data_IF_785824599040
#
_entry.id   IF_785824599040
#
_cell.length_a   1.000
_cell.length_b   1.000
_cell.length_c   1.000
_cell.angle_alpha   90.00
_cell.angle_beta   90.00
_cell.angle_gamma   90.00
#
_symmetry.space_group_name_H-M   'P 1'
#
loop_
_entity.id
_entity.type
_entity.pdbx_description
1 polymer ?
#
# COMPACT_ATOMS: atom_id res chain seq x y z
N UNK A 1 -6.79 -17.67 19.77
CA UNK A 1 -7.71 -16.97 19.14
C UNK A 1 -6.86 -16.46 18.36
N UNK A 2 -7.01 -15.35 17.18
CA UNK A 2 -5.83 -14.80 16.51
C UNK A 2 -5.85 -13.37 17.10
N UNK A 3 -4.70 -12.92 17.40
CA UNK A 3 -4.67 -11.39 18.18
C UNK A 3 -4.61 -10.50 17.07
N UNK A 4 -4.30 -10.95 16.13
CA UNK A 4 -4.10 -10.13 14.44
C UNK A 4 -5.66 -9.40 14.36
N UNK A 5 -6.76 -10.69 14.27
CA UNK A 5 -8.13 -10.19 14.21
C UNK A 5 -8.82 -9.27 15.46
N UNK A 6 -8.19 -9.50 16.28
CA UNK A 6 -8.94 -8.84 17.20
C UNK A 6 -9.07 -6.86 17.31
N UNK A 7 -6.95 -7.43 17.40
CA UNK A 7 -6.22 -5.63 16.96
C UNK A 7 -7.43 -4.87 15.69
N UNK A 8 -7.70 -5.45 14.82
CA UNK A 8 -8.20 -5.09 13.85
C UNK A 8 -9.60 -5.09 14.00
N UNK A 9 -10.54 -5.64 14.92
CA UNK A 9 -11.50 -5.00 15.58
C UNK A 9 -11.55 -3.97 16.30
N UNK A 10 -10.87 -4.04 17.56
CA UNK A 10 -10.45 -3.16 18.14
C UNK A 10 -10.31 -1.72 17.28
N UNK A 11 -9.67 -1.27 16.03
CA UNK A 11 -9.10 -0.35 15.53
C UNK A 11 -10.65 0.08 14.72
N UNK A 12 -11.44 -0.81 14.05
CA UNK A 12 -13.05 -0.84 13.35
C UNK A 12 -13.88 0.21 14.25
N UNK A 13 -13.77 -0.20 15.75
CA UNK A 13 -14.43 0.23 16.88
C UNK A 13 -14.08 1.83 17.30
N UNK A 14 -12.80 2.05 17.42
CA UNK A 14 -12.71 2.88 17.67
C UNK A 14 -12.48 4.39 16.18
N UNK A 15 -12.32 3.77 14.99
CA UNK A 15 -12.82 4.41 13.95
C UNK A 15 -13.93 4.89 13.70
N UNK A 16 -15.13 4.28 14.47
CA UNK A 16 -16.69 4.00 13.82
C UNK A 16 -16.78 4.82 15.41
N UNK A 17 -15.91 5.74 16.06
CA UNK A 17 -16.00 6.33 17.48
C UNK A 17 -17.02 5.66 18.44
N UNK A 18 -17.06 4.59 18.18
CA UNK A 18 -17.63 3.03 19.16
C UNK A 18 -17.06 3.31 20.86
N UNK A 19 -15.93 3.39 20.69
CA UNK A 19 -14.12 3.42 21.48
C UNK A 19 -13.42 4.66 21.61
N UNK A 20 -13.52 5.42 22.51
CA UNK A 20 -12.84 6.51 22.69
C UNK A 20 -11.19 6.21 22.97
N UNK A 21 -10.08 7.33 22.83
CA UNK A 21 -9.15 6.75 22.61
C UNK A 21 -8.26 6.05 23.97
N UNK A 22 -8.97 6.69 25.12
CA UNK A 22 -8.40 5.81 26.26
C UNK A 22 -8.72 4.19 26.33
N UNK A 23 -9.99 4.02 26.11
CA UNK A 23 -10.30 2.45 26.33
C UNK A 23 -9.57 2.06 25.35
N UNK A 24 -9.50 2.48 24.06
CA UNK A 24 -9.00 1.82 22.71
C UNK A 24 -7.43 1.43 23.30
N UNK A 25 -6.71 2.59 24.00
CA UNK A 25 -5.47 2.17 24.62
C UNK A 25 -5.29 0.86 25.99
N UNK A 26 -6.08 0.92 26.75
CA UNK A 26 -6.39 0.05 27.82
C UNK A 26 -6.90 -1.71 26.89
N UNK A 27 -7.67 -1.57 26.15
CA UNK A 27 -8.01 -2.77 25.21
C UNK A 27 -6.96 -3.26 25.15
N UNK A 28 -6.16 -2.79 24.09
CA UNK A 28 -5.00 -2.83 23.48
C UNK A 28 -3.89 -3.80 24.21
N UNK A 29 -3.47 -2.94 25.72
CA UNK A 29 -2.38 -3.30 26.46
C UNK A 29 -3.08 -4.59 26.94
N UNK A 30 -4.12 -4.81 27.41
CA UNK A 30 -5.18 -5.70 28.09
C UNK A 30 -4.89 -6.83 27.11
N UNK A 31 -5.14 -6.84 25.44
CA UNK A 31 -4.97 -8.17 24.69
C UNK A 31 -3.41 -8.40 24.38
N UNK A 32 -2.77 -7.79 24.62
CA UNK A 32 -0.63 -7.99 24.56
C UNK A 32 -0.79 -8.66 25.98
N UNK A 33 -1.45 -8.24 27.13
CA UNK A 33 -0.73 -9.05 28.47
C UNK A 33 -1.57 -10.58 28.31
N UNK A 34 -2.64 -10.79 27.64
CA UNK A 34 -3.25 -11.88 27.47
C UNK A 34 -2.53 -12.83 26.68
N UNK A 35 -2.06 -12.51 25.59
CA UNK A 35 -1.28 -13.33 25.08
C UNK A 35 -0.12 -13.88 25.24
N UNK A 36 0.48 -12.95 25.96
CA UNK A 36 2.07 -12.86 26.82
C UNK A 36 1.63 -14.15 27.68
N UNK A 37 0.57 -14.25 28.21
CA UNK A 37 0.53 -15.35 29.70
C UNK A 37 0.14 -16.80 28.77
N UNK A 38 -0.60 -16.44 27.56
CA UNK A 38 -0.70 -17.95 27.12
C UNK A 38 0.89 -18.94 26.43
N UNK A 39 1.73 -18.38 26.38
CA UNK A 39 3.08 -18.63 25.58
C UNK A 39 3.73 -19.36 27.28
N UNK A 40 3.22 -19.16 28.50
CA UNK A 40 4.25 -19.19 29.24
C UNK A 40 3.56 -21.09 29.57
N UNK A 41 2.84 -21.60 28.78
CA UNK A 41 2.43 -22.94 29.01
C UNK A 41 3.56 -24.00 28.35
N UNK A 42 4.29 -23.87 28.14
CA UNK A 42 5.43 -24.22 26.68
C UNK A 42 6.71 -24.40 27.43
N UNK A 43 6.88 -24.43 28.79
CA UNK A 43 8.23 -23.94 29.18
C UNK A 43 8.77 -25.20 30.76
N UNK A 44 7.34 -25.76 30.98
CA UNK A 44 7.77 -26.60 31.83
C UNK A 44 7.71 -28.21 31.43
N UNK A 45 8.00 -28.78 30.34
CA UNK A 45 8.45 -30.03 29.56
C UNK A 45 10.05 -30.04 29.34
N UNK A 46 10.94 -29.00 29.59
CA UNK A 46 12.22 -29.13 29.76
C UNK A 46 13.01 -30.32 30.21
N UNK A 47 12.66 -31.59 29.46
CA UNK A 47 13.88 -32.56 30.04
C UNK A 47 15.01 -32.47 31.01
N UNK A 48 15.77 -32.59 31.13
CA UNK A 48 16.83 -32.84 32.80
C UNK A 48 17.99 -32.87 31.19
N UNK A 49 18.45 -32.16 30.59
CA UNK A 49 20.07 -32.00 29.94
C UNK A 49 21.26 -32.02 31.04
N UNK A 50 21.06 -32.99 31.89
CA UNK A 50 22.66 -33.22 32.54
C UNK A 50 23.59 -33.13 31.17
N UNK A 51 24.35 -32.17 31.20
CA UNK A 51 25.56 -31.58 30.28
C UNK A 51 26.16 -30.50 31.24
N UNK A 52 27.18 -31.81 31.79
CA UNK A 52 28.60 -31.20 32.51
C UNK A 52 29.36 -30.69 31.87
N UNK A 53 29.53 -29.38 31.25
CA UNK A 53 31.03 -28.98 31.05
C UNK A 53 31.54 -27.46 31.49
N UNK A 54 32.86 -28.02 32.67
CA UNK A 54 33.09 -27.40 33.18
C UNK A 54 34.16 -26.43 31.76
N UNK A 55 33.67 -24.90 32.23
CA UNK A 55 34.15 -23.71 31.81
C UNK A 55 35.52 -23.38 32.36
N UNK A 56 36.08 -24.05 32.04
CA UNK A 56 37.74 -23.89 32.36
C UNK A 56 38.32 -22.50 31.80
N UNK A 57 38.28 -21.66 32.92
CA UNK A 57 38.74 -19.77 32.87
C UNK A 57 40.26 -19.98 32.98
N UNK A 58 40.95 -19.54 31.35
CA UNK A 58 42.21 -19.48 31.89
C UNK A 58 42.58 -18.68 31.38
N UNK A 59 42.60 -17.70 32.71
CA UNK A 59 43.45 -16.56 32.70
C UNK A 59 44.61 -15.72 32.37
N UNK A 60 43.94 -15.33 30.67
CA UNK A 60 45.15 -15.03 30.02
C UNK A 60 45.51 -13.69 29.98
N UNK A 61 46.87 -13.57 30.23
CA UNK A 61 47.82 -12.17 30.88
C UNK A 61 47.43 -11.31 29.86
N UNK A 62 46.66 -10.06 30.51
CA UNK A 62 46.72 -9.29 29.46
C UNK A 62 47.75 -8.24 28.55
N UNK A 63 48.28 -8.79 27.44
CA UNK A 63 48.92 -7.90 26.56
C UNK A 63 48.02 -6.27 25.99
N UNK A 64 48.47 -5.49 25.87
CA UNK A 64 47.86 -4.62 25.68
C UNK A 64 48.09 -4.45 24.27
N UNK A 65 47.02 -4.72 23.76
CA UNK A 65 46.59 -4.84 22.24
C UNK A 65 46.04 -2.98 21.66
N UNK A 66 47.59 -2.72 20.97
CA UNK A 66 47.74 -2.21 20.18
C UNK A 66 47.43 -2.01 18.62
N UNK A 67 46.79 -2.99 18.66
CA UNK A 67 45.83 -3.60 17.41
C UNK A 67 44.16 -3.09 16.91
N UNK A 68 43.83 -2.28 18.20
CA UNK A 68 42.57 -1.70 18.10
C UNK A 68 42.36 -0.71 17.26
N UNK A 69 43.52 0.31 16.60
CA UNK A 69 43.07 1.45 16.20
C UNK A 69 42.71 0.98 14.64
N UNK A 70 43.61 -0.19 14.20
CA UNK A 70 43.41 -0.76 12.96
C UNK A 70 41.86 -1.36 12.66
N UNK A 71 40.88 -1.87 14.01
CA UNK A 71 39.50 -2.05 13.75
C UNK A 71 38.78 -0.91 13.61
N UNK A 72 38.81 -0.12 13.99
CA UNK A 72 37.64 1.32 14.02
C UNK A 72 37.29 1.60 12.84
N UNK A 73 38.51 1.62 11.75
CA UNK A 73 38.14 2.00 10.49
C UNK A 73 37.55 1.20 9.77
N UNK A 74 38.04 -0.07 9.72
CA UNK A 74 37.00 -1.36 9.01
C UNK A 74 35.64 -1.40 9.93
N UNK A 75 35.26 -1.25 11.07
CA UNK A 75 33.87 -1.38 11.54
C UNK A 75 33.51 -0.14 11.06
N UNK A 76 34.01 0.61 10.65
CA UNK A 76 32.49 2.31 9.95
C UNK A 76 32.78 1.97 8.59
N UNK A 77 33.26 1.12 8.10
CA UNK A 77 33.09 0.82 6.77
C UNK A 77 31.60 -0.33 6.16
N UNK A 78 31.90 -0.96 7.89
CA UNK A 78 30.69 -1.96 7.70
C UNK A 78 29.59 -1.28 7.96
N UNK A 79 29.20 -0.36 8.69
CA UNK A 79 28.50 0.11 9.33
C UNK A 79 27.93 0.86 8.07
N UNK A 80 28.74 1.79 7.48
CA UNK A 80 28.30 2.57 6.07
C UNK A 80 27.40 2.00 5.16
N UNK A 81 28.45 0.80 5.20
CA UNK A 81 27.26 -0.63 3.98
C UNK A 81 26.34 -1.41 4.53
N UNK A 82 25.65 -0.98 6.04
CA UNK A 82 25.08 -1.40 6.56
C UNK A 82 23.69 -0.79 6.56
N UNK A 83 23.84 1.03 6.65
CA UNK A 83 23.08 2.05 6.56
C UNK A 83 22.59 2.23 5.29
N UNK A 84 23.63 1.96 4.21
CA UNK A 84 23.25 2.21 2.77
C UNK A 84 21.75 1.18 2.23
N UNK A 85 22.33 -0.14 2.73
CA UNK A 85 21.67 -1.18 2.61
C UNK A 85 19.54 -0.94 3.44
N UNK A 86 20.21 -0.54 4.81
CA UNK A 86 18.77 -0.01 5.46
C UNK A 86 17.73 1.14 4.82
N UNK A 87 18.63 1.83 4.06
CA UNK A 87 18.11 2.81 2.96
C UNK A 87 17.04 2.45 2.26
N UNK A 88 18.02 2.02 0.97
CA UNK A 88 17.18 0.68 -0.26
C UNK A 88 15.99 0.19 0.21
N UNK A 89 16.38 -0.56 1.33
CA UNK A 89 14.71 -1.18 2.23
C UNK A 89 13.69 -0.31 2.36
N UNK A 90 13.94 0.34 3.27
CA UNK A 90 13.24 1.41 4.10
C UNK A 90 12.63 2.27 2.29
N UNK A 91 13.58 2.76 1.00
CA UNK A 91 13.17 3.06 0.12
C UNK A 91 11.85 2.26 -0.71
N UNK A 92 12.46 1.00 -1.10
CA UNK A 92 11.61 -0.13 -1.36
C UNK A 92 10.29 -0.52 -0.13
N UNK A 93 10.47 -0.32 0.20
CA UNK A 93 9.41 -0.38 1.52
C UNK A 93 8.07 0.99 1.30
N UNK A 94 8.54 2.19 0.87
CA UNK A 94 7.78 3.02 0.45
C UNK A 94 7.56 3.14 -0.43
N UNK A 95 8.41 3.22 -1.38
CA UNK A 95 7.77 2.79 -2.61
C UNK A 95 6.45 1.64 -3.31
N UNK A 96 6.64 0.55 -2.45
CA UNK A 96 5.43 -0.25 -2.50
C UNK A 96 4.07 0.42 -1.71
N UNK A 97 4.32 1.02 -0.68
CA UNK A 97 3.35 1.40 -0.43
C UNK A 97 2.22 2.72 -1.14
N UNK A 98 3.48 3.82 -1.63
CA UNK A 98 2.70 4.47 -2.60
C UNK A 98 2.67 4.15 -3.68
N UNK A 99 2.99 3.51 -4.63
CA UNK A 99 2.52 2.13 -5.61
C UNK A 99 1.34 2.07 -5.38
N UNK A 100 0.99 1.16 -4.01
CA UNK A 100 -0.45 1.09 -3.71
C UNK A 100 -1.40 1.91 -4.09
N UNK A 101 -1.29 2.66 -3.61
CA UNK A 101 -2.22 4.42 -3.67
C UNK A 101 -2.47 4.97 -5.59
N UNK A 102 -1.46 4.22 -5.83
CA UNK A 102 -1.98 4.51 -7.65
C UNK A 102 -2.14 3.48 -8.16
N UNK A 103 -2.60 2.00 -7.60
CA UNK A 103 -2.98 1.12 -8.23
C UNK A 103 -4.88 1.36 -8.36
N UNK A 104 -5.48 0.80 -9.52
CA UNK A 104 -7.21 0.53 -8.90
C UNK A 104 -7.50 -0.59 -9.13
N UNK A 105 -8.74 -0.76 -7.72
CA UNK A 105 -8.55 -1.80 -7.74
C UNK A 105 -10.22 -2.57 -8.39
N UNK A 106 -10.07 -3.11 -9.23
CA UNK A 106 -11.39 -4.32 -10.06
C UNK A 106 -12.39 -4.35 -9.51
N UNK A 107 -12.84 -5.04 -9.73
CA UNK A 107 -14.93 -5.73 -8.91
C UNK A 107 -14.28 -6.88 -8.61
N UNK A 108 -13.04 -7.75 -8.85
CA UNK A 108 -12.86 -8.41 -8.38
C UNK A 108 -11.64 -9.03 -7.62
N UNK A 109 -11.18 -7.89 -7.38
CA UNK A 109 -10.31 -7.78 -5.93
C UNK A 109 -8.90 -7.71 -6.94
N UNK A 110 -8.72 -7.78 -8.63
CA UNK A 110 -7.85 -7.83 -9.52
C UNK A 110 -7.42 -6.12 -9.67
N UNK A 111 -6.39 -5.85 -8.82
CA UNK A 111 -5.21 -4.85 -8.38
C UNK A 111 -4.35 -4.59 -10.25
N UNK A 112 -4.38 -3.76 -10.60
CA UNK A 112 -3.90 -3.64 -11.73
C UNK A 112 -2.96 -2.07 -11.82
N UNK A 113 -1.99 -1.79 -12.41
CA UNK A 113 -1.70 -0.20 -13.22
C UNK A 113 -2.31 0.63 -13.90
N UNK A 114 -3.07 1.42 -13.45
CA UNK A 114 -3.49 2.25 -14.73
C UNK A 114 -2.76 2.37 -15.79
N UNK A 115 -2.99 1.71 -16.88
CA UNK A 115 -2.05 2.12 -17.78
C UNK A 115 -2.77 3.53 -18.85
N UNK A 116 -2.12 4.74 -18.90
CA UNK A 116 -2.68 5.48 -19.93
C UNK A 116 -3.58 5.53 -21.06
N UNK A 117 -2.73 4.62 -21.56
CA UNK A 117 -3.80 3.76 -22.76
C UNK A 117 -5.01 3.42 -22.72
N UNK A 118 -5.29 2.23 -21.38
CA UNK A 118 -6.33 1.88 -20.89
C UNK A 118 -7.62 3.13 -20.51
N UNK A 119 -6.99 4.30 -19.94
CA UNK A 119 -7.91 4.89 -19.39
C UNK A 119 -8.22 5.97 -20.28
N UNK A 120 -7.52 6.36 -21.18
CA UNK A 120 -8.36 6.84 -22.67
C UNK A 120 -8.80 6.11 -23.72
N UNK A 121 -9.02 4.92 -23.89
CA UNK A 121 -9.81 3.67 -24.19
C UNK A 121 -11.48 3.72 -23.77
N UNK A 122 -11.42 3.71 -22.50
CA UNK A 122 -12.83 3.77 -21.55
C UNK A 122 -13.24 4.88 -21.77
N UNK A 123 -12.90 6.61 -21.69
CA UNK A 123 -13.05 7.40 -21.78
C UNK A 123 -13.42 7.60 -22.98
N UNK A 124 -12.67 7.45 -24.19
CA UNK A 124 -13.33 7.54 -25.39
C UNK A 124 -14.47 6.86 -26.05
N UNK A 125 -14.68 5.58 -25.15
CA UNK A 125 -15.61 4.62 -25.77
C UNK A 125 -16.61 5.22 -24.58
N UNK A 126 -16.92 5.43 -23.73
CA UNK A 126 -17.85 6.16 -23.10
C UNK A 126 -18.26 7.25 -23.46
N UNK A 127 -17.74 8.28 -23.75
CA UNK A 127 -18.20 9.46 -24.61
C UNK A 127 -18.40 9.47 -25.79
N UNK A 128 -17.89 8.31 -26.69
CA UNK A 128 -18.68 8.11 -27.68
C UNK A 128 -20.06 7.83 -27.92
N UNK A 129 -20.39 6.43 -26.92
CA UNK A 129 -21.51 5.65 -26.48
C UNK A 129 -22.12 6.62 -25.90
N UNK A 130 -21.97 8.07 -25.23
CA UNK A 130 -22.76 8.92 -24.88
C UNK A 130 -23.50 9.84 -25.55
N UNK A 131 -22.56 10.43 -26.69
CA UNK A 131 -23.06 10.97 -27.79
C UNK A 131 -24.07 10.41 -28.58
N UNK A 132 -23.57 8.71 -29.69
CA UNK A 132 -24.53 8.09 -30.09
C UNK A 132 -25.57 7.74 -29.51
N UNK A 133 -25.95 7.40 -27.97
CA UNK A 133 -27.05 7.31 -27.48
C UNK A 133 -27.99 8.88 -27.38
N UNK A 134 -27.53 9.78 -27.20
CA UNK A 134 -27.74 11.31 -27.45
C UNK A 134 -28.59 11.24 -28.66
N UNK A 135 -27.99 11.09 -29.51
CA UNK A 135 -28.52 11.07 -31.05
C UNK A 135 -29.54 10.29 -31.30
N UNK A 136 -29.27 9.05 -30.86
CA UNK A 136 -30.23 8.04 -31.12
C UNK A 136 -31.88 7.74 -30.37
N UNK A 137 -31.50 8.46 -29.06
CA UNK A 137 -32.96 8.80 -28.24
C UNK A 137 -33.23 10.10 -28.35
N UNK A 138 -32.63 10.77 -29.44
CA UNK A 138 -33.24 12.39 -29.85
C UNK A 138 -34.11 11.85 -30.98
N UNK A 139 -33.67 11.24 -31.88
CA UNK A 139 -34.09 10.80 -33.20
C UNK A 139 -35.59 9.96 -32.92
N UNK A 140 -35.35 9.45 -31.69
CA UNK A 140 -36.60 8.42 -31.47
C UNK A 140 -37.98 9.43 -31.31
N UNK A 141 -37.59 10.46 -30.59
CA UNK A 141 -38.26 11.78 -30.41
C UNK A 141 -39.00 12.57 -31.68
N UNK A 142 -38.51 12.65 -32.40
CA UNK A 142 -38.66 13.24 -33.75
C UNK A 142 -39.47 12.22 -34.64
N UNK A 143 -39.45 10.84 -34.49
CA UNK A 143 -39.82 10.03 -35.58
C UNK A 143 -41.34 9.74 -35.03
N UNK A 144 -41.83 9.68 -33.70
CA UNK A 144 -43.21 9.84 -33.40
C UNK A 144 -43.66 9.34 -32.33
N UNK A 145 -42.97 9.21 -31.46
CA UNK A 145 -42.73 9.26 -29.62
C UNK A 145 -43.20 10.31 -28.67
N UNK A 146 -43.14 11.50 -29.54
CA UNK A 146 -43.40 13.25 -29.07
C UNK A 146 -43.84 13.36 -27.70
N UNK A 147 -43.90 14.22 -26.86
CA UNK A 147 -43.96 14.40 -25.34
C UNK A 147 -45.81 13.68 -25.33
N UNK A 148 -46.46 13.18 -26.13
CA UNK A 148 -48.22 12.60 -25.82
C UNK A 148 -47.87 10.97 -26.05
N UNK A 149 -46.52 11.07 -26.65
CA UNK A 149 -46.47 9.08 -26.81
C UNK A 149 -47.19 8.49 -25.24
N UNK A 150 -46.85 7.21 -25.45
CA UNK A 150 -47.25 6.45 -24.11
C UNK A 150 -46.53 6.59 -22.96
N UNK A 151 -45.43 6.57 -23.46
CA UNK A 151 -44.52 7.05 -22.59
C UNK A 151 -43.67 8.36 -22.12
N UNK A 152 -43.80 9.21 -21.37
CA UNK A 152 -43.79 10.62 -21.67
C UNK A 152 -42.22 10.55 -20.45
N UNK A 153 -41.32 9.78 -20.02
CA UNK A 153 -40.36 9.17 -19.44
C UNK A 153 -39.25 9.30 -20.94
N UNK A 154 -39.30 9.20 -21.82
CA UNK A 154 -38.65 9.25 -22.87
C UNK A 154 -37.72 10.37 -23.37
N UNK A 155 -39.06 11.44 -23.30
CA UNK A 155 -38.12 13.02 -23.43
C UNK A 155 -36.84 13.10 -21.94
N UNK A 156 -36.59 12.33 -21.21
CA UNK A 156 -35.59 12.17 -20.50
C UNK A 156 -34.08 11.68 -20.92
N UNK A 157 -34.61 10.52 -21.39
CA UNK A 157 -33.12 9.73 -22.11
C UNK A 157 -32.01 10.88 -22.81
N UNK A 158 -32.20 11.69 -23.29
CA UNK A 158 -31.25 12.79 -23.63
C UNK A 158 -30.15 12.86 -22.46
N UNK A 159 -30.93 13.72 -21.62
CA UNK A 159 -29.97 13.82 -20.33
C UNK A 159 -29.40 12.83 -19.87
N UNK A 160 -29.59 11.73 -19.85
CA UNK A 160 -28.66 10.62 -19.57
C UNK A 160 -27.12 10.62 -20.21
N UNK A 161 -26.89 10.50 -21.78
CA UNK A 161 -26.22 10.80 -22.94
C UNK A 161 -25.43 11.79 -22.39
N UNK A 162 -25.73 13.24 -21.80
CA UNK A 162 -25.34 14.31 -21.48
C UNK A 162 -24.60 13.66 -20.35
N UNK A 163 -24.74 12.96 -19.41
CA UNK A 163 -24.09 13.34 -18.30
C UNK A 163 -23.72 11.84 -18.59
N UNK A 164 -23.83 10.86 -18.98
CA UNK A 164 -22.40 9.96 -19.85
C UNK A 164 -21.54 10.33 -20.28
N UNK A 165 -21.62 11.66 -21.23
CA UNK A 165 -20.55 12.22 -21.70
C UNK A 165 -19.83 12.82 -20.56
N UNK A 166 -20.56 13.56 -19.94
CA UNK A 166 -19.67 14.59 -18.94
C UNK A 166 -18.34 13.47 -17.96
N UNK A 167 -19.63 12.48 -17.33
CA UNK A 167 -19.04 11.33 -16.95
C UNK A 167 -17.60 11.43 -17.01
N UNK A 168 -17.97 10.33 -18.76
CA UNK A 168 -16.64 9.85 -19.69
C UNK A 168 -15.75 10.42 -19.79
N UNK A 169 -15.72 11.85 -19.90
CA UNK A 169 -14.39 12.81 -20.06
C UNK A 169 -14.00 13.00 -18.29
N UNK A 170 -14.65 13.28 -17.36
CA UNK A 170 -14.25 13.21 -16.22
C UNK A 170 -13.18 12.04 -15.80
N UNK A 171 -13.80 11.09 -15.86
CA UNK A 171 -12.95 9.98 -15.71
C UNK A 171 -11.66 9.68 -16.38
N UNK A 172 -11.80 9.83 -17.17
CA UNK A 172 -11.07 9.98 -18.17
C UNK A 172 -9.40 10.89 -17.95
N UNK A 173 -9.86 12.02 -17.64
CA UNK A 173 -9.08 13.61 -17.64
C UNK A 173 -8.28 12.72 -15.90
N UNK A 174 -9.32 12.40 -15.00
CA UNK A 174 -8.80 11.56 -13.54
C UNK A 174 -7.79 10.31 -13.79
N UNK A 175 -8.40 9.90 -14.07
CA UNK A 175 -7.08 8.83 -14.75
C UNK A 175 -5.99 8.99 -15.41
N UNK A 176 -6.20 9.80 -16.32
CA UNK A 176 -4.67 10.35 -16.54
C UNK A 176 -3.61 10.95 -16.03
N UNK A 177 -4.52 11.70 -14.72
CA UNK A 177 -3.48 12.67 -13.87
C UNK A 177 -3.12 11.54 -13.04
N UNK A 178 -4.02 10.25 -12.65
CA UNK A 178 -3.60 9.51 -11.92
C UNK A 178 -2.17 8.30 -12.30
N UNK A 179 -2.57 8.20 -13.54
CA UNK A 179 -1.23 7.37 -14.43
C UNK A 179 -0.03 8.32 -14.48
N UNK A 180 -0.13 9.56 -14.62
CA UNK A 180 0.95 10.81 -14.66
C UNK A 180 2.08 10.61 -13.07
N UNK A 181 0.86 10.99 -11.85
CA UNK A 181 1.48 10.86 -10.73
C UNK A 181 2.15 9.62 -10.54
N UNK A 182 1.54 8.17 -11.06
CA UNK A 182 2.77 7.32 -11.34
C UNK A 182 3.41 7.21 -11.52
N UNK A 183 4.02 7.42 -12.77
CA UNK A 183 5.16 7.73 -13.78
C UNK A 183 6.22 8.45 -12.78
N UNK A 184 5.98 9.71 -12.53
CA UNK A 184 6.37 11.02 -11.87
C UNK A 184 6.97 10.00 -10.62
N UNK A 185 6.39 9.21 -9.98
CA UNK A 185 6.46 8.73 -8.42
C UNK A 185 7.73 7.46 -9.19
N UNK A 186 7.34 6.76 -10.15
CA UNK A 186 8.38 5.71 -10.02
C UNK A 186 9.36 6.41 -11.07
N UNK A 187 9.87 7.00 -11.33
CA UNK A 187 10.78 7.64 -12.05
C UNK A 187 12.01 8.51 -11.12
N UNK A 188 11.29 9.06 -9.55
CA UNK A 188 12.10 9.58 -9.04
C UNK A 188 12.24 8.83 -8.17
N UNK A 189 11.62 7.12 -7.72
CA UNK A 189 12.48 6.25 -7.30
C UNK A 189 12.88 5.74 -7.61
N UNK A 190 13.25 5.56 -8.64
CA UNK A 190 14.39 4.56 -9.71
C UNK A 190 15.76 5.69 -9.85
N UNK A 191 15.57 6.79 -9.78
CA UNK A 191 16.77 7.61 -9.79
C UNK A 191 17.39 7.64 -8.12
N UNK A 192 16.07 7.91 -7.22
CA UNK A 192 17.12 7.79 -5.79
C UNK A 192 17.63 6.17 -5.78
N UNK A 193 17.59 5.02 -6.26
CA UNK A 193 17.80 4.12 -6.17
C UNK A 193 18.83 3.96 -6.87
N UNK A 194 19.01 4.18 -8.07
CA UNK A 194 20.00 4.63 -8.65
C UNK A 194 20.88 5.16 -7.92
N UNK A 195 20.65 6.47 -7.27
CA UNK A 195 21.82 6.89 -6.36
C UNK A 195 22.12 6.67 -5.08
N UNK A 196 21.24 5.68 -4.51
CA UNK A 196 21.91 4.65 -3.50
C UNK A 196 22.13 3.53 -3.88
N UNK A 197 22.44 2.95 -4.64
CA UNK A 197 23.34 2.10 -5.17
C UNK A 197 24.67 2.20 -5.76
N UNK A 198 24.69 3.68 -6.15
CA UNK A 198 26.26 3.93 -6.43
C UNK A 198 26.67 4.00 -5.45
N UNK A 199 26.20 5.17 -4.36
CA UNK A 199 26.69 5.16 -2.94
C UNK A 199 27.41 4.32 -2.19
N UNK A 200 26.61 2.97 -2.23
CA UNK A 200 26.81 1.53 -1.98
C UNK A 200 27.79 1.21 -2.09
N UNK A 201 27.97 1.21 -4.14
CA UNK A 201 29.81 0.79 -4.66
C UNK A 201 30.60 1.45 -3.98
N UNK A 202 30.19 2.59 -3.66
CA UNK A 202 31.45 3.91 -3.73
C UNK A 202 32.40 3.63 -2.34
N UNK A 203 31.44 2.66 -1.13
CA UNK A 203 32.06 2.41 0.19
C UNK A 203 32.56 1.02 0.70
#
# INVERSE_FOLDING_TARGET
MNLVGELEKLSALHAAGALSAEEFVAAKQKLLASDASEVHYIADDAGEIKGSSAVEFVGEASRPSYAVLGETGRESSRLSRLEARQEIVNLDQKWMIDRESYMVTGRHGSRYIPTAGGSLVTGFVTTAFGIFWTIMAGSMITMGGGLHGPFPIVALFPLFGVIFTIGGIGMAIYNMSKASAYQEAEASYRARRAELEREAERT
#
